data_IF_916462510537
#
_entry.id   IF_916462510537
#
_cell.length_a   1.000
_cell.length_b   1.000
_cell.length_c   1.000
_cell.angle_alpha   90.00
_cell.angle_beta   90.00
_cell.angle_gamma   90.00
#
_symmetry.space_group_name_H-M   'P 1'
#
loop_
_entity.id
_entity.type
_entity.pdbx_description
1 polymer ?
#
# COMPACT_ATOMS: atom_id res chain seq x y z
N UNK A 1 -19.72 4.42 -4.05
CA UNK A 1 -19.07 6.55 -3.92
C UNK A 1 -18.01 6.01 -5.26
N UNK A 2 -18.83 6.67 -6.79
CA UNK A 2 -18.64 6.78 -7.34
C UNK A 2 -18.47 8.57 -7.94
N UNK A 3 -16.98 9.03 -7.96
CA UNK A 3 -16.75 10.08 -8.89
C UNK A 3 -15.48 10.58 -8.73
N UNK A 4 -14.68 10.05 -9.07
CA UNK A 4 -13.40 10.59 -10.43
C UNK A 4 -13.91 12.20 -10.35
N UNK A 5 -13.05 13.24 -9.69
CA UNK A 5 -13.45 14.57 -9.94
C UNK A 5 -13.39 14.74 -11.67
N UNK A 6 -14.43 14.91 -12.41
CA UNK A 6 -13.73 14.91 -13.79
C UNK A 6 -12.55 15.45 -14.61
N UNK A 7 -12.60 17.18 -13.65
CA UNK A 7 -11.63 18.09 -13.95
C UNK A 7 -10.20 17.76 -13.37
N UNK A 8 -9.60 17.01 -12.54
CA UNK A 8 -8.43 16.15 -12.38
C UNK A 8 -8.12 15.65 -13.64
N UNK A 9 -8.97 14.72 -13.80
CA UNK A 9 -8.48 14.03 -15.35
C UNK A 9 -8.09 15.15 -16.52
N UNK A 10 -8.40 16.56 -16.53
CA UNK A 10 -8.31 17.19 -17.24
C UNK A 10 -6.87 18.29 -17.58
N UNK A 11 -6.30 18.67 -16.46
CA UNK A 11 -4.60 18.64 -16.09
C UNK A 11 -3.80 18.23 -16.81
N UNK A 12 -2.82 19.08 -17.43
CA UNK A 12 -1.97 18.95 -18.25
C UNK A 12 -0.93 17.93 -17.58
N UNK A 13 -0.77 16.79 -18.34
CA UNK A 13 -0.07 15.41 -18.34
C UNK A 13 0.33 15.09 -18.49
N UNK A 14 1.86 13.88 -18.22
CA UNK A 14 2.54 13.28 -18.86
C UNK A 14 2.46 12.15 -18.93
N UNK A 15 2.46 11.43 -19.97
CA UNK A 15 1.88 9.71 -20.27
C UNK A 15 2.96 8.81 -20.70
N UNK A 16 4.11 8.98 -21.26
CA UNK A 16 5.44 8.33 -21.85
C UNK A 16 6.18 8.44 -20.41
N UNK A 17 6.75 6.94 -20.41
CA UNK A 17 7.31 6.33 -19.37
C UNK A 17 8.42 7.14 -18.63
N UNK A 18 9.16 7.96 -19.19
CA UNK A 18 10.78 8.55 -19.37
C UNK A 18 9.99 9.96 -19.14
N UNK A 19 9.15 10.50 -19.36
CA UNK A 19 8.48 12.21 -18.83
C UNK A 19 7.87 11.74 -17.73
N UNK A 20 6.96 10.70 -16.95
CA UNK A 20 6.47 10.35 -15.81
C UNK A 20 7.41 10.39 -14.86
N UNK A 21 8.67 9.90 -15.52
CA UNK A 21 9.63 10.05 -14.06
C UNK A 21 10.63 11.01 -13.81
N UNK A 22 10.33 11.82 -15.17
CA UNK A 22 10.63 13.23 -15.07
C UNK A 22 10.46 14.07 -14.12
N UNK A 23 8.76 14.05 -14.43
CA UNK A 23 8.00 14.64 -13.59
C UNK A 23 7.80 14.05 -11.90
N UNK A 24 8.07 13.18 -11.59
CA UNK A 24 8.43 12.72 -10.19
C UNK A 24 9.05 12.43 -9.68
N UNK A 25 10.91 12.98 -10.44
CA UNK A 25 11.66 13.47 -9.94
C UNK A 25 11.96 14.96 -9.63
N UNK A 26 11.04 15.48 -10.45
CA UNK A 26 11.20 16.77 -10.32
C UNK A 26 11.11 17.85 -8.61
N UNK A 27 12.14 18.60 -8.39
CA UNK A 27 12.01 18.88 -7.35
C UNK A 27 11.22 20.26 -6.76
N UNK A 28 10.27 21.19 -8.83
CA UNK A 28 9.73 21.90 -8.73
C UNK A 28 8.07 21.81 -8.27
N UNK A 29 7.72 20.09 -8.55
CA UNK A 29 6.65 20.03 -8.54
C UNK A 29 6.10 18.86 -7.22
N UNK A 30 5.86 19.57 -6.55
CA UNK A 30 5.24 19.19 -4.48
C UNK A 30 4.02 18.37 -5.20
N UNK A 31 3.67 17.69 -4.47
CA UNK A 31 2.47 16.55 -4.39
C UNK A 31 1.27 17.26 -3.80
N UNK A 32 0.61 17.40 -4.68
CA UNK A 32 -1.18 18.14 -4.58
C UNK A 32 -1.33 18.60 -2.97
N UNK A 33 -1.46 19.70 -2.51
CA UNK A 33 -2.06 20.01 -0.89
C UNK A 33 -3.13 19.26 -0.69
N UNK A 34 -3.23 18.52 0.09
CA UNK A 34 -4.38 18.62 0.68
C UNK A 34 -4.67 19.38 1.62
N UNK A 35 -5.38 20.20 1.16
CA UNK A 35 -5.84 21.25 2.13
C UNK A 35 -7.40 21.26 2.69
N UNK A 36 -8.14 20.17 2.05
CA UNK A 36 -9.58 19.84 2.91
C UNK A 36 -9.30 18.89 3.84
N UNK A 37 -7.89 17.87 3.39
CA UNK A 37 -7.74 16.63 4.17
C UNK A 37 -6.78 17.01 5.45
N UNK A 38 -6.11 18.33 5.77
CA UNK A 38 -5.58 19.39 6.59
C UNK A 38 -5.57 18.97 7.77
N UNK A 39 -7.09 18.99 8.80
CA UNK A 39 -7.25 18.31 10.09
C UNK A 39 -7.25 16.56 10.32
N UNK A 40 -6.79 15.65 9.23
CA UNK A 40 -7.12 14.74 9.45
C UNK A 40 -5.34 13.87 8.81
N UNK A 41 -4.60 14.76 7.93
CA UNK A 41 -3.09 14.47 7.00
C UNK A 41 -2.41 15.87 7.10
N UNK A 42 -2.50 16.82 7.50
CA UNK A 42 -1.82 17.63 6.83
C UNK A 42 -0.38 17.77 7.65
N UNK A 43 -0.33 17.47 8.38
CA UNK A 43 1.44 17.23 8.95
C UNK A 43 1.81 15.39 8.81
N UNK A 44 1.23 14.96 8.24
CA UNK A 44 1.23 13.34 7.52
C UNK A 44 2.47 13.32 6.49
N UNK A 45 3.45 12.50 6.30
CA UNK A 45 4.44 12.38 5.50
C UNK A 45 3.99 12.65 4.30
N UNK A 46 2.78 12.04 3.88
CA UNK A 46 1.97 12.12 2.67
C UNK A 46 2.41 13.72 2.25
N UNK A 47 1.62 14.61 2.84
CA UNK A 47 1.60 15.74 2.60
C UNK A 47 2.53 16.77 2.95
N UNK A 48 3.80 16.69 3.57
CA UNK A 48 5.38 16.89 3.24
C UNK A 48 5.68 17.19 1.76
N UNK A 49 6.68 18.07 1.83
CA UNK A 49 7.25 18.76 0.83
C UNK A 49 8.72 19.21 1.25
N UNK A 50 9.93 19.04 0.21
CA UNK A 50 11.26 19.66 0.59
C UNK A 50 11.84 18.96 2.27
N UNK A 51 12.22 20.33 3.13
CA UNK A 51 12.98 19.72 4.15
C UNK A 51 11.91 19.37 5.05
N UNK A 52 11.16 19.44 5.47
CA UNK A 52 10.20 18.51 6.49
C UNK A 52 9.82 17.21 5.84
N UNK A 53 9.65 16.94 4.60
CA UNK A 53 9.54 15.68 4.25
C UNK A 53 10.89 15.08 4.62
N UNK A 54 11.79 15.74 3.72
CA UNK A 54 13.32 14.94 4.25
C UNK A 54 13.64 14.62 5.74
N UNK A 55 13.53 15.18 6.48
CA UNK A 55 13.36 15.17 8.18
C UNK A 55 12.70 14.24 8.46
N UNK A 56 11.12 14.08 8.51
CA UNK A 56 10.78 13.31 8.45
C UNK A 56 11.06 11.57 7.83
N UNK A 57 11.18 11.59 6.66
CA UNK A 57 11.68 10.36 5.89
C UNK A 57 13.26 9.92 6.43
N UNK A 58 13.97 10.60 7.28
CA UNK A 58 14.86 10.06 7.98
C UNK A 58 14.88 9.15 9.45
N UNK A 59 13.71 9.88 10.05
CA UNK A 59 13.21 9.36 11.24
C UNK A 59 12.63 8.24 11.14
N UNK A 60 12.04 7.93 10.02
CA UNK A 60 10.83 6.92 9.61
C UNK A 60 11.73 5.73 8.95
N UNK A 61 12.55 5.90 7.94
CA UNK A 61 13.20 5.13 7.47
C UNK A 61 14.14 4.38 8.02
N UNK A 62 14.57 4.12 9.58
CA UNK A 62 15.24 3.42 10.46
C UNK A 62 14.29 1.97 10.55
N UNK A 63 12.79 2.34 10.48
CA UNK A 63 11.88 0.88 10.35
C UNK A 63 12.02 0.37 8.90
N UNK A 64 12.84 0.68 8.00
CA UNK A 64 12.70 0.14 6.61
C UNK A 64 13.81 -0.35 6.27
N UNK A 65 15.16 -0.46 7.85
CA UNK A 65 16.26 -0.48 7.66
C UNK A 65 16.54 -2.16 7.42
N UNK A 66 17.56 -2.97 6.31
CA UNK A 66 17.81 -4.38 6.34
C UNK A 66 17.41 -4.95 7.80
N UNK A 67 17.90 -4.49 8.93
CA UNK A 67 17.97 -5.85 9.73
C UNK A 67 16.22 -5.66 10.25
N UNK A 68 15.47 -4.71 10.32
CA UNK A 68 14.32 -4.18 10.58
C UNK A 68 13.34 -4.78 9.60
N UNK A 69 13.71 -4.83 8.69
CA UNK A 69 13.19 -5.48 6.72
C UNK A 69 12.79 -7.58 7.48
N UNK A 70 14.40 -7.81 7.83
CA UNK A 70 14.08 -9.25 8.63
C UNK A 70 13.46 -9.50 9.57
N UNK A 71 13.54 -8.72 10.74
CA UNK A 71 12.81 -8.68 11.99
C UNK A 71 11.10 -8.40 11.46
N UNK A 72 10.77 -7.64 10.50
CA UNK A 72 9.00 -7.62 10.28
C UNK A 72 9.04 -8.57 9.54
N UNK A 73 9.73 -9.74 8.83
CA UNK A 73 9.28 -10.82 7.97
C UNK A 73 9.12 -11.76 8.98
N UNK A 74 10.27 -12.06 9.70
CA UNK A 74 10.33 -13.05 10.75
C UNK A 74 9.01 -13.35 11.97
N UNK A 75 9.38 -12.11 12.57
CA UNK A 75 8.53 -11.80 13.59
C UNK A 75 6.95 -11.21 13.52
N UNK A 76 6.73 -10.96 12.23
CA UNK A 76 5.43 -10.19 12.14
C UNK A 76 4.97 -11.21 11.44
N UNK A 77 5.38 -10.81 10.18
CA UNK A 77 4.40 -11.57 8.69
C UNK A 77 4.14 -12.81 8.53
N UNK A 78 5.53 -13.31 8.82
CA UNK A 78 5.41 -15.22 8.74
C UNK A 78 4.33 -15.46 10.23
N UNK A 79 4.04 -15.39 11.13
CA UNK A 79 3.33 -15.84 12.13
C UNK A 79 2.09 -15.13 11.74
N UNK A 80 1.90 -14.33 11.10
CA UNK A 80 0.70 -13.54 11.17
C UNK A 80 -0.28 -14.38 10.07
N UNK A 81 0.73 -14.70 8.68
CA UNK A 81 0.23 -15.51 7.82
C UNK A 81 -0.44 -16.71 8.38
N UNK A 82 0.54 -17.70 8.88
CA UNK A 82 0.33 -18.84 9.55
C UNK A 82 -0.77 -18.98 10.44
N UNK A 83 -1.06 -18.17 11.48
CA UNK A 83 -1.91 -17.87 11.87
C UNK A 83 -3.07 -17.43 11.62
N UNK A 84 -3.70 -16.69 10.39
CA UNK A 84 -4.56 -16.72 9.63
C UNK A 84 -5.36 -17.98 9.00
N UNK A 85 -4.39 -18.60 8.53
CA UNK A 85 -4.43 -20.14 7.62
C UNK A 85 -4.71 -20.87 8.52
N UNK A 86 -4.39 -21.06 9.73
CA UNK A 86 -4.89 -22.00 10.88
C UNK A 86 -6.18 -21.75 11.21
N UNK A 87 -6.43 -20.79 11.45
CA UNK A 87 -7.97 -20.35 12.17
C UNK A 87 -9.37 -20.47 10.69
N UNK A 88 -8.70 -21.18 9.56
CA UNK A 88 -9.39 -21.12 8.50
C UNK A 88 -10.47 -21.97 8.96
N UNK A 89 -11.54 -22.29 9.16
CA UNK A 89 -12.81 -23.52 9.27
C UNK A 89 -13.01 -24.46 7.86
N UNK A 90 -13.84 -25.55 8.37
CA UNK A 90 -13.60 -26.65 7.05
C UNK A 90 -14.85 -25.93 6.38
N UNK A 91 -15.25 -26.54 5.59
CA UNK A 91 -16.58 -26.56 4.09
C UNK A 91 -17.17 -27.03 4.80
N UNK A 92 -18.88 -27.44 5.15
CA UNK A 92 -19.51 -29.16 5.50
C UNK A 92 -19.63 -30.07 4.65
N UNK A 93 -19.89 -29.43 2.79
CA UNK A 93 -19.57 -30.27 2.39
C UNK A 93 -18.35 -30.53 1.74
N UNK A 94 -16.96 -30.51 2.01
CA UNK A 94 -15.68 -30.65 1.92
C UNK A 94 -14.73 -30.14 3.23
N UNK A 95 -14.65 -31.13 3.87
CA UNK A 95 -13.61 -31.33 5.03
C UNK A 95 -12.38 -31.04 4.64
N UNK A 96 -11.98 -30.55 3.59
CA UNK A 96 -10.55 -30.55 3.45
C UNK A 96 -10.20 -29.04 2.83
N UNK A 97 -11.61 -28.37 2.82
CA UNK A 97 -10.99 -26.58 1.76
C UNK A 97 -11.57 -26.02 2.83
N UNK A 98 -11.79 -24.68 2.86
CA UNK A 98 -12.49 -23.76 3.28
C UNK A 98 -12.23 -23.06 2.17
N UNK A 99 -13.63 -22.09 2.47
CA UNK A 99 -14.28 -20.88 1.72
C UNK A 99 -13.66 -19.57 2.12
N UNK A 100 -13.30 -18.65 1.44
CA UNK A 100 -12.64 -17.72 1.73
C UNK A 100 -12.96 -16.47 0.36
N UNK A 101 -13.55 -15.19 0.93
CA UNK A 101 -13.78 -14.00 0.21
C UNK A 101 -12.19 -13.04 0.11
N UNK A 102 -11.56 -13.69 -0.82
CA UNK A 102 -9.52 -13.22 -1.09
C UNK A 102 -9.34 -11.89 -0.33
N UNK A 103 -9.95 -10.75 -0.92
CA UNK A 103 -9.82 -9.27 -0.55
C UNK A 103 -10.55 -9.05 0.93
N UNK A 104 -11.40 -9.92 1.96
CA UNK A 104 -11.91 -9.47 2.87
C UNK A 104 -10.61 -9.89 4.01
N UNK A 105 -10.37 -11.53 3.67
CA UNK A 105 -9.43 -12.14 4.50
C UNK A 105 -7.80 -11.73 4.39
N UNK A 106 -8.02 -11.41 3.25
CA UNK A 106 -5.92 -10.08 3.08
C UNK A 106 -6.44 -9.02 3.42
N UNK A 107 -7.13 -8.49 3.30
CA UNK A 107 -7.93 -7.03 4.11
C UNK A 107 -7.37 -6.98 5.86
N UNK A 108 -8.06 -8.24 6.18
CA UNK A 108 -7.85 -8.72 7.60
C UNK A 108 -6.56 -8.92 8.51
N UNK A 109 -5.90 -9.73 7.34
CA UNK A 109 -4.24 -10.03 7.69
C UNK A 109 -3.66 -8.93 7.68
N UNK A 110 -3.55 -8.15 6.57
CA UNK A 110 -2.65 -7.05 6.26
C UNK A 110 -2.82 -5.53 7.44
N UNK A 111 -4.45 -5.85 7.69
CA UNK A 111 -4.76 -5.05 9.16
C UNK A 111 -3.90 -5.33 10.40
N UNK A 112 -4.01 -6.68 10.94
CA UNK A 112 -3.21 -7.24 12.01
C UNK A 112 -1.58 -6.78 11.84
N UNK A 113 -1.23 -7.38 10.54
CA UNK A 113 0.33 -6.86 10.45
C UNK A 113 0.65 -5.39 10.36
N UNK A 114 -0.16 -4.28 10.19
CA UNK A 114 -0.19 -2.98 10.32
C UNK A 114 -0.46 -2.33 11.62
N UNK A 115 -1.10 -3.20 12.59
CA UNK A 115 -1.54 -3.03 13.91
C UNK A 115 0.00 -2.97 14.84
N UNK A 116 0.67 -4.56 14.15
CA UNK A 116 1.76 -4.33 14.65
C UNK A 116 2.72 -3.75 14.61
N UNK A 117 2.71 -3.30 12.81
CA UNK A 117 4.01 -2.48 12.35
C UNK A 117 3.95 -0.99 13.10
N UNK A 118 2.58 -0.83 13.76
CA UNK A 118 2.93 1.01 14.34
C UNK A 118 3.02 0.82 15.27
N UNK A 119 3.03 -0.48 16.08
CA UNK A 119 2.85 -0.54 17.03
C UNK A 119 1.84 -0.37 18.43
N UNK A 120 1.08 -0.85 18.06
CA UNK A 120 -0.56 -0.70 18.85
C UNK A 120 -0.40 -1.79 19.57
N UNK A 121 -0.82 -2.01 21.17
CA UNK A 121 -0.99 -3.49 21.65
C UNK A 121 -2.03 -4.18 20.94
N UNK A 122 -2.05 -5.77 20.41
CA UNK A 122 -3.11 -6.71 20.66
C UNK A 122 -3.74 -6.53 21.59
N UNK A 123 -5.40 -6.25 22.05
CA UNK A 123 -6.25 -6.80 22.69
C UNK A 123 -7.14 -7.49 22.54
N UNK A 124 -7.71 -8.73 21.67
CA UNK A 124 -8.44 -9.37 20.83
C UNK A 124 -8.85 -9.07 19.36
N UNK A 125 -10.13 -9.65 19.13
CA UNK A 125 -10.67 -9.49 18.17
C UNK A 125 -11.55 -8.29 18.14
N UNK A 126 -12.10 -8.14 19.67
CA UNK A 126 -12.95 -6.95 19.44
C UNK A 126 -11.92 -5.28 19.03
N UNK A 127 -11.06 -5.66 19.60
CA UNK A 127 -9.83 -4.18 19.03
C UNK A 127 -9.65 -4.58 17.40
N UNK A 128 -9.83 -5.41 17.37
CA UNK A 128 -9.41 -5.42 15.91
C UNK A 128 -10.17 -4.65 14.89
N UNK A 129 -12.09 -5.03 14.97
CA UNK A 129 -13.30 -5.08 14.91
C UNK A 129 -13.39 -3.18 14.83
N UNK A 130 -13.08 -2.81 15.94
CA UNK A 130 -13.12 -1.39 16.68
C UNK A 130 -11.94 -0.91 15.62
N UNK A 131 -10.65 -1.19 15.71
CA UNK A 131 -9.49 -0.37 14.42
C UNK A 131 -10.19 -0.41 13.16
N UNK A 132 -10.84 -1.74 12.54
CA UNK A 132 -11.43 -1.37 11.46
C UNK A 132 -12.81 -0.64 10.91
N UNK A 133 -13.44 0.09 12.14
CA UNK A 133 -14.26 1.39 11.90
C UNK A 133 -14.06 2.76 11.64
N UNK A 134 -12.52 2.80 12.65
CA UNK A 134 -12.08 4.03 11.86
C UNK A 134 -11.41 3.75 10.22
N UNK A 135 -10.75 3.04 9.29
CA UNK A 135 -10.62 2.75 8.49
C UNK A 135 -10.97 3.81 7.38
N UNK A 136 -12.55 3.34 7.00
CA UNK A 136 -13.35 4.01 6.32
C UNK A 136 -13.30 5.34 5.98
N UNK A 137 -13.96 6.25 7.46
CA UNK A 137 -13.25 7.34 7.83
C UNK A 137 -12.49 8.22 7.02
N UNK A 138 -11.32 7.69 7.79
CA UNK A 138 -10.00 8.00 7.24
C UNK A 138 -9.23 7.74 5.47
N UNK A 139 -10.06 7.07 4.93
CA UNK A 139 -9.62 6.57 3.87
C UNK A 139 -10.46 7.73 2.92
N UNK A 140 -11.91 8.27 3.62
CA UNK A 140 -12.91 8.75 2.70
C UNK A 140 -11.93 10.08 2.47
N UNK A 141 -11.31 11.02 3.77
CA UNK A 141 -10.44 12.33 3.97
C UNK A 141 -9.28 12.00 2.95
N UNK A 142 -8.94 11.15 2.79
CA UNK A 142 -7.65 10.79 2.08
C UNK A 142 -7.63 10.39 0.06
N UNK A 143 -9.03 10.45 0.14
CA UNK A 143 -9.61 10.15 -0.93
C UNK A 143 -10.43 11.44 -1.11
N UNK A 144 -10.34 12.55 -0.83
CA UNK A 144 -11.78 13.91 -0.67
C UNK A 144 -11.27 14.47 -1.81
N UNK A 145 -10.21 14.68 -2.50
CA UNK A 145 -10.24 15.47 -3.94
C UNK A 145 -10.72 14.73 -4.62
N UNK A 146 -10.94 13.60 -4.93
CA UNK A 146 -10.81 12.75 -5.98
C UNK A 146 -12.85 12.68 -5.65
N UNK A 147 -13.21 12.99 -4.46
CA UNK A 147 -14.72 12.36 -4.69
C UNK A 147 -15.39 13.75 -4.83
N UNK A 148 -17.07 13.23 -5.35
CA UNK A 148 -18.16 14.80 -5.11
C UNK A 148 -18.83 14.31 -3.59
N UNK A 149 -18.33 13.68 -2.84
CA UNK A 149 -19.00 13.89 -1.39
C UNK A 149 -18.72 15.36 -0.93
N UNK A 150 -19.77 15.29 -0.23
CA UNK A 150 -19.57 16.87 0.73
C UNK A 150 -18.44 16.69 1.99
N UNK A 151 -17.55 18.04 1.27
CA UNK A 151 -15.73 17.44 1.92
C UNK A 151 -15.91 18.08 3.69
N UNK A 152 -17.14 18.75 3.82
CA UNK A 152 -17.04 19.36 4.86
C UNK A 152 -17.52 18.13 6.55
N UNK A 153 -17.94 17.14 5.66
CA UNK A 153 -19.27 16.46 6.24
C UNK A 153 -18.14 14.85 6.80
N UNK A 154 -17.78 14.56 5.05
CA UNK A 154 -16.60 13.20 5.34
C UNK A 154 -15.11 13.84 5.77
N UNK A 155 -14.65 15.24 6.39
CA UNK A 155 -13.64 15.59 7.46
C UNK A 155 -13.84 15.15 8.38
N UNK A 156 -15.40 16.37 8.49
CA UNK A 156 -15.68 16.00 10.53
C UNK A 156 -15.62 14.61 10.81
N UNK A 157 -15.99 13.57 9.99
CA UNK A 157 -16.11 11.91 10.13
C UNK A 157 -15.07 11.33 10.48
N UNK A 158 -13.74 12.07 9.26
CA UNK A 158 -12.47 11.63 9.77
C UNK A 158 -11.92 11.87 10.83
N UNK A 159 -12.13 13.42 11.31
CA UNK A 159 -11.59 14.00 12.41
C UNK A 159 -12.10 13.29 13.92
N UNK A 160 -13.44 13.22 14.11
CA UNK A 160 -13.80 12.25 14.75
C UNK A 160 -13.18 10.92 15.20
N UNK A 161 -12.98 10.04 13.91
CA UNK A 161 -12.57 8.81 13.97
C UNK A 161 -11.23 8.65 14.30
N UNK A 162 -10.38 9.83 13.62
CA UNK A 162 -9.09 9.89 14.20
C UNK A 162 -8.78 10.15 15.73
N UNK A 163 -9.77 11.03 16.44
CA UNK A 163 -9.39 11.25 18.09
C UNK A 163 -9.53 10.59 18.57
N UNK A 164 -10.61 9.49 18.31
CA UNK A 164 -11.10 8.39 18.61
C UNK A 164 -10.05 7.33 18.71
N UNK A 165 -9.37 6.82 17.69
CA UNK A 165 -8.21 6.32 17.50
C UNK A 165 -7.15 6.50 18.40
N UNK A 166 -7.18 7.88 17.94
CA UNK A 166 -5.92 8.25 19.34
C UNK A 166 -5.97 7.68 20.62
N UNK A 167 -7.25 7.99 21.28
CA UNK A 167 -7.42 8.11 22.52
C UNK A 167 -7.51 6.98 23.07
N UNK A 168 -8.29 5.98 21.84
CA UNK A 168 -8.69 4.30 22.54
C UNK A 168 -7.14 3.71 22.28
N UNK A 169 -6.65 3.73 21.17
CA UNK A 169 -5.30 2.72 21.13
C UNK A 169 -3.90 3.34 21.13
N UNK A 170 -3.85 4.90 20.34
CA UNK A 170 -2.86 5.05 20.25
C UNK A 170 -1.82 5.74 21.64
N UNK A 171 -2.66 6.29 21.96
CA UNK A 171 -2.12 7.97 22.64
C UNK A 171 -1.37 6.80 24.46
N UNK A 172 -1.97 5.61 24.53
CA UNK A 172 -1.41 4.60 25.90
C UNK A 172 -0.52 4.07 25.54
N UNK A 173 -0.27 3.80 24.22
CA UNK A 173 0.99 3.05 23.66
C UNK A 173 1.91 4.10 23.30
N UNK A 174 1.75 5.03 22.78
CA UNK A 174 2.83 6.12 22.66
C UNK A 174 3.38 7.01 24.13
N UNK A 175 2.74 7.19 24.97
CA UNK A 175 3.07 7.47 26.15
C UNK A 175 3.80 6.45 26.97
N UNK A 176 3.72 5.01 26.93
CA UNK A 176 4.39 3.74 27.85
C UNK A 176 6.07 4.47 26.63
N UNK A 177 6.13 4.35 25.56
CA UNK A 177 7.46 4.74 24.63
C UNK A 177 8.02 5.70 24.83
N UNK A 178 7.34 6.90 24.82
CA UNK A 178 7.95 8.46 25.83
C UNK A 178 8.49 8.03 27.17
N UNK A 179 7.59 7.45 27.86
CA UNK A 179 8.36 7.06 29.26
C UNK A 179 9.70 5.94 29.47
N UNK A 180 9.86 5.15 28.67
CA UNK A 180 10.93 4.34 28.43
C UNK A 180 11.91 4.74 27.44
N UNK A 181 11.83 6.11 26.31
CA UNK A 181 13.06 6.97 25.74
C UNK A 181 13.82 7.20 27.23
N UNK A 182 12.61 8.11 28.15
CA UNK A 182 13.08 9.02 29.15
C UNK A 182 13.88 8.30 30.07
N UNK A 183 13.86 6.90 30.41
CA UNK A 183 13.89 6.18 31.27
C UNK A 183 15.62 5.49 30.82
N UNK A 184 15.91 5.96 29.83
CA UNK A 184 17.26 5.01 29.05
C UNK A 184 16.91 3.93 28.38
N UNK A 185 15.70 2.88 28.21
CA UNK A 185 15.67 1.57 28.42
C UNK A 185 15.17 1.29 26.72
N UNK A 186 14.92 2.61 26.00
CA UNK A 186 15.09 2.58 24.23
C UNK A 186 16.33 2.64 23.39
N UNK A 187 17.00 1.52 22.65
CA UNK A 187 17.92 1.39 22.10
C UNK A 187 17.91 1.77 20.43
N UNK A 188 16.74 0.56 20.24
CA UNK A 188 15.91 0.91 18.45
C UNK A 188 14.76 0.88 17.93
N UNK A 189 14.69 1.60 17.31
CA UNK A 189 12.69 1.76 17.05
C UNK A 189 12.49 0.35 16.54
N UNK A 190 11.58 -0.30 17.01
CA UNK A 190 10.69 -1.38 16.68
C UNK A 190 9.48 -1.20 16.24
N UNK A 191 9.00 -0.32 16.37
CA UNK A 191 7.45 -0.01 15.65
C UNK A 191 7.52 1.76 15.47
N UNK A 192 6.56 2.25 14.47
CA UNK A 192 6.42 3.08 14.03
C UNK A 192 6.01 4.40 15.43
N UNK A 193 5.47 4.22 16.26
CA UNK A 193 5.05 4.68 17.55
C UNK A 193 6.46 5.38 18.13
N UNK A 194 7.15 4.24 18.24
CA UNK A 194 8.78 3.96 19.00
C UNK A 194 9.18 5.16 18.40
N UNK A 195 9.23 5.83 16.71
CA UNK A 195 10.21 6.36 16.40
C UNK A 195 9.43 7.75 16.52
N UNK A 196 8.08 7.69 16.48
CA UNK A 196 7.25 8.94 16.52
C UNK A 196 7.92 9.85 18.50
N UNK A 197 7.89 8.09 19.32
CA UNK A 197 7.69 9.41 20.86
C UNK A 197 9.66 9.28 21.05
N UNK A 198 10.21 9.17 20.15
CA UNK A 198 11.64 9.63 20.68
C UNK A 198 11.72 11.36 20.57
N UNK A 199 12.63 11.80 21.70
CA UNK A 199 12.78 13.49 21.81
C UNK A 199 13.44 13.51 20.71
N UNK A 200 13.73 13.32 20.20
CA UNK A 200 14.43 13.80 18.37
C UNK A 200 13.63 13.86 17.56
N UNK A 201 12.65 13.50 17.97
CA UNK A 201 11.63 13.30 16.61
C UNK A 201 10.93 14.57 16.29
N UNK A 202 10.59 15.78 17.64
CA UNK A 202 10.10 16.74 17.26
C UNK A 202 8.66 16.73 16.75
N UNK A 203 7.70 16.08 16.76
CA UNK A 203 6.65 15.25 17.09
C UNK A 203 5.66 15.34 17.95
N UNK A 204 4.94 16.27 17.93
CA UNK A 204 3.70 16.48 18.88
C UNK A 204 2.44 15.60 18.42
N UNK A 205 1.77 15.61 19.50
CA UNK A 205 0.42 14.69 19.35
C UNK A 205 -0.70 14.48 18.21
N UNK A 206 -0.89 15.62 17.63
CA UNK A 206 -1.49 15.58 16.65
C UNK A 206 -0.92 15.25 15.48
N UNK A 207 0.35 15.33 15.38
CA UNK A 207 0.99 14.90 13.94
C UNK A 207 1.36 13.62 14.08
N UNK A 208 1.53 13.15 15.24
CA UNK A 208 1.76 11.55 15.72
C UNK A 208 0.46 10.44 15.26
N UNK A 209 -0.85 11.51 15.72
CA UNK A 209 -1.75 10.99 15.12
C UNK A 209 -2.41 10.68 13.69
N UNK A 210 -1.90 11.87 13.36
CA UNK A 210 -1.86 11.67 11.64
C UNK A 210 -1.01 10.81 10.64
N UNK A 211 0.57 10.81 11.10
CA UNK A 211 1.42 9.60 11.14
C UNK A 211 1.00 8.29 11.13
N UNK A 212 0.41 8.03 12.44
CA UNK A 212 -0.38 6.26 12.53
C UNK A 212 -2.01 6.40 11.87
N UNK A 213 -2.42 7.62 11.63
CA UNK A 213 -3.51 7.15 10.36
C UNK A 213 -3.22 7.23 9.35
N UNK A 214 -1.89 7.49 8.89
CA UNK A 214 -1.90 7.13 7.36
C UNK A 214 -0.68 6.12 7.04
N UNK A 215 -0.09 6.02 8.10
CA UNK A 215 0.18 3.95 7.86
C UNK A 215 -0.68 2.86 8.12
N UNK A 216 -1.86 3.13 8.69
CA UNK A 216 -3.54 2.29 8.76
C UNK A 216 -3.73 2.58 7.32
N UNK A 217 -4.14 3.55 7.01
CA UNK A 217 -4.54 3.38 5.66
C UNK A 217 -3.58 3.20 4.32
N UNK A 218 -2.50 3.52 4.24
CA UNK A 218 -1.93 3.36 3.08
C UNK A 218 -1.25 1.79 2.58
N UNK A 219 -0.98 0.91 4.02
CA UNK A 219 -0.83 -0.28 4.08
C UNK A 219 -1.92 -1.26 3.58
N UNK A 220 -2.99 -0.93 4.26
CA UNK A 220 -4.47 -1.98 4.25
C UNK A 220 -5.32 -1.74 2.34
N UNK A 221 -5.15 -1.19 2.00
CA UNK A 221 -5.88 -0.73 1.20
C UNK A 221 -4.63 -1.33 -0.31
N UNK A 222 -3.77 -0.44 -0.07
CA UNK A 222 -2.85 -0.85 -1.61
C UNK A 222 -1.94 -2.07 -1.80
N UNK A 223 -2.04 -2.97 -0.38
CA UNK A 223 -1.26 -4.31 -0.13
C UNK A 223 -2.58 -5.49 -0.58
N UNK A 224 -4.09 -5.20 0.23
CA UNK A 224 -4.52 -6.01 -0.19
C UNK A 224 -4.86 -6.25 -1.62
N UNK A 225 -5.22 -4.56 -2.08
CA UNK A 225 -5.18 -4.89 -3.54
C UNK A 225 -4.05 -5.47 -4.69
N UNK A 226 -2.94 -4.95 -4.21
CA UNK A 226 -1.55 -5.82 -4.48
C UNK A 226 -1.78 -7.30 -4.69
N UNK A 227 -2.25 -7.77 -3.43
CA UNK A 227 -2.02 -9.39 -3.35
C UNK A 227 -3.06 -10.22 -4.19
N UNK A 228 -4.54 -9.31 -3.99
CA UNK A 228 -5.66 -10.24 -5.08
C UNK A 228 -5.47 -9.96 -6.41
N UNK A 229 -5.00 -9.26 -6.76
CA UNK A 229 -4.45 -9.16 -8.21
C UNK A 229 -3.35 -9.89 -8.60
N UNK A 230 -2.43 -10.12 -7.88
CA UNK A 230 -2.02 -11.24 -8.30
C UNK A 230 -2.28 -12.44 -8.01
N UNK A 231 -2.92 -12.55 -6.46
CA UNK A 231 -3.37 -13.96 -6.57
C UNK A 231 -4.24 -14.25 -8.00
N UNK A 232 -4.64 -13.30 -8.33
CA UNK A 232 -5.97 -13.68 -9.63
C UNK A 232 -5.07 -13.55 -10.92
N UNK A 233 -3.85 -12.78 -11.56
CA UNK A 233 -3.11 -13.07 -12.50
C UNK A 233 -2.72 -14.34 -12.43
N UNK A 234 -1.73 -14.68 -11.62
CA UNK A 234 -1.07 -15.94 -11.36
C UNK A 234 -1.61 -17.06 -11.58
N UNK A 235 -3.30 -17.32 -10.86
CA UNK A 235 -3.79 -18.21 -11.05
C UNK A 235 -4.11 -18.49 -12.74
N UNK A 236 -4.36 -17.28 -13.25
CA UNK A 236 -4.89 -17.15 -14.55
C UNK A 236 -3.41 -17.65 -15.98
N UNK A 237 -2.15 -17.11 -15.63
CA UNK A 237 -0.98 -17.70 -15.43
C UNK A 237 -0.88 -19.22 -15.31
N UNK A 238 -0.70 -19.48 -14.52
CA UNK A 238 -0.55 -21.17 -14.04
C UNK A 238 -1.72 -22.16 -14.91
N UNK A 239 -3.08 -21.46 -15.19
CA UNK A 239 -3.86 -22.23 -16.11
C UNK A 239 -3.60 -22.95 -17.64
N UNK A 240 -2.97 -21.44 -18.00
CA UNK A 240 -1.82 -21.47 -19.64
C UNK A 240 -0.87 -22.01 -19.35
N UNK A 241 -0.09 -21.88 -18.51
CA UNK A 241 1.46 -22.83 -18.32
C UNK A 241 1.15 -23.30 -17.02
N UNK A 242 0.59 -24.70 -16.68
CA UNK A 242 1.00 -25.53 -15.68
C UNK A 242 2.46 -25.81 -15.19
N UNK A 243 3.55 -25.97 -15.34
CA UNK A 243 4.73 -26.06 -15.05
C UNK A 243 5.22 -24.90 -14.24
N UNK A 244 4.74 -23.51 -14.56
CA UNK A 244 5.44 -22.36 -13.69
C UNK A 244 4.46 -22.40 -12.21
N UNK A 245 3.25 -23.44 -11.99
CA UNK A 245 3.00 -23.60 -10.43
C UNK A 245 4.08 -24.05 -9.36
N UNK A 246 5.36 -24.57 -9.80
CA UNK A 246 6.44 -24.91 -8.77
C UNK A 246 7.09 -24.23 -8.84
N UNK A 247 7.20 -22.88 -9.89
CA UNK A 247 8.31 -21.61 -9.63
C UNK A 247 7.70 -21.10 -8.66
N UNK A 248 6.32 -20.65 -8.54
CA UNK A 248 5.58 -19.56 -7.75
C UNK A 248 5.68 -20.11 -6.11
N UNK A 249 5.66 -21.99 -5.86
CA UNK A 249 6.04 -22.50 -4.84
C UNK A 249 7.61 -22.45 -4.61
N UNK A 250 8.88 -22.16 -5.32
CA UNK A 250 9.82 -22.34 -4.68
C UNK A 250 10.41 -20.77 -4.69
N UNK A 251 10.49 -20.87 -3.20
CA UNK A 251 11.25 -19.91 -2.35
C UNK A 251 12.29 -19.15 -3.10
N UNK A 252 13.51 -20.17 -4.10
CA UNK A 252 14.39 -19.91 -4.28
C UNK A 252 14.65 -19.40 -5.64
N UNK A 253 13.39 -19.35 -6.45
CA UNK A 253 13.10 -18.69 -7.83
C UNK A 253 12.78 -17.08 -7.36
N UNK A 254 13.11 -16.34 -8.49
CA UNK A 254 12.38 -14.86 -8.41
C UNK A 254 11.56 -14.79 -8.96
N UNK A 255 10.48 -16.01 -9.42
CA UNK A 255 9.18 -16.04 -10.52
C UNK A 255 8.90 -15.30 -10.60
N UNK A 256 7.86 -15.68 -8.65
CA UNK A 256 6.92 -14.81 -8.00
C UNK A 256 6.90 -13.84 -7.39
N UNK A 257 8.43 -13.21 -7.24
CA UNK A 257 8.50 -11.66 -7.02
C UNK A 257 8.78 -10.92 -8.33
N UNK A 258 8.64 -11.32 -9.42
CA UNK A 258 8.37 -10.84 -10.93
C UNK A 258 7.16 -11.05 -11.44
N UNK A 259 5.87 -11.85 -11.11
CA UNK A 259 4.54 -11.99 -11.09
C UNK A 259 4.20 -10.94 -10.42
N UNK A 260 4.52 -10.56 -8.98
CA UNK A 260 4.39 -9.44 -8.08
C UNK A 260 4.62 -7.91 -9.04
N UNK A 261 5.33 -7.77 -9.22
CA UNK A 261 5.63 -7.11 -10.23
C UNK A 261 5.07 -6.71 -11.52
N UNK A 262 5.11 -7.38 -12.26
CA UNK A 262 4.24 -7.80 -13.39
C UNK A 262 2.68 -7.04 -13.17
N UNK A 263 1.88 -7.78 -12.12
CA UNK A 263 0.59 -7.43 -11.45
C UNK A 263 0.63 -5.92 -11.32
N UNK A 264 1.57 -5.27 -10.09
CA UNK A 264 1.52 -4.21 -10.02
C UNK A 264 1.99 -3.00 -11.31
N UNK A 265 2.42 -3.40 -12.39
CA UNK A 265 2.76 -3.06 -13.63
C UNK A 265 1.38 -2.80 -14.34
N UNK A 266 0.42 -3.80 -14.47
CA UNK A 266 -0.70 -4.42 -15.13
C UNK A 266 -2.07 -3.12 -14.69
N UNK A 267 -1.98 -3.82 -12.86
CA UNK A 267 -3.13 -3.29 -12.67
C UNK A 267 -2.19 -2.29 -10.93
N UNK A 268 -1.88 -1.60 -11.27
CA UNK A 268 -1.32 -0.75 -10.11
C UNK A 268 -2.57 -0.13 -9.11
N UNK A 269 -2.30 -0.69 -7.83
CA UNK A 269 -3.55 -0.53 -6.60
C UNK A 269 -3.39 1.14 -5.93
N UNK A 270 -2.90 2.47 -7.03
CA UNK A 270 -2.47 3.72 -7.01
C UNK A 270 -3.65 4.13 -8.28
N UNK A 271 -4.13 5.30 -7.67
CA UNK A 271 -4.89 6.16 -8.79
C UNK A 271 -4.00 6.18 -9.87
N UNK A 272 -4.49 6.11 -11.29
CA UNK A 272 -4.12 5.73 -12.77
C UNK A 272 -2.73 7.51 -13.14
N UNK A 273 -3.37 8.47 -12.30
CA UNK A 273 -2.44 9.91 -12.73
C UNK A 273 -1.64 10.37 -11.02
N UNK A 274 -1.04 10.68 -10.77
CA UNK A 274 0.07 11.42 -9.59
C UNK A 274 -0.21 12.56 -9.73
N UNK A 275 -0.58 13.45 -8.72
CA UNK A 275 -1.31 15.17 -9.19
C UNK A 275 0.48 15.55 -8.51
N UNK A 276 0.93 16.60 -9.05
CA UNK A 276 1.44 17.57 -8.74
C UNK A 276 1.22 18.72 -8.91
N UNK A 277 1.62 19.64 -7.77
CA UNK A 277 1.67 21.10 -7.89
C UNK A 277 2.94 21.67 -8.13
N UNK A 278 2.95 23.21 -9.14
CA UNK A 278 4.45 23.58 -9.21
C UNK A 278 4.50 24.68 -8.50
N UNK A 279 5.86 24.54 -7.57
CA UNK A 279 5.92 25.25 -6.35
C UNK A 279 7.10 26.34 -7.25
N UNK A 280 7.64 26.57 -8.43
CA UNK A 280 7.61 27.56 -8.87
C UNK A 280 7.54 27.40 -10.66
N UNK A 281 8.00 28.49 -11.55
CA UNK A 281 7.68 28.00 -12.90
C UNK A 281 8.36 27.15 -13.08
N UNK A 282 8.15 26.22 -13.92
CA UNK A 282 8.41 24.81 -14.72
C UNK A 282 7.81 24.51 -16.25
N UNK A 283 8.30 23.16 -16.01
CA UNK A 283 8.10 23.49 -17.67
C UNK A 283 7.64 21.57 -17.71
N UNK A 284 6.82 21.18 -18.59
CA UNK A 284 6.27 19.25 -18.20
C UNK A 284 5.77 19.48 -19.76
N UNK A 285 6.59 18.18 -19.98
CA UNK A 285 6.08 18.10 -21.48
C UNK A 285 6.57 18.93 -22.69
N UNK A 286 8.10 19.85 -22.20
CA UNK A 286 8.32 20.85 -22.76
C UNK A 286 7.14 21.94 -23.40
N UNK A 287 5.92 22.11 -21.86
CA UNK A 287 4.87 23.07 -22.20
C UNK A 287 5.28 23.67 -20.91
N UNK A 288 5.30 25.51 -21.09
CA UNK A 288 5.63 25.82 -19.72
C UNK A 288 4.82 25.66 -18.78
N UNK A 289 4.73 25.57 -17.66
CA UNK A 289 3.98 25.54 -16.20
C UNK A 289 4.06 26.60 -15.03
N UNK A 290 2.91 27.59 -14.83
CA UNK A 290 3.40 28.50 -13.89
C UNK A 290 3.39 28.19 -12.62
N UNK A 291 4.04 28.86 -11.83
CA UNK A 291 3.52 28.17 -10.16
C UNK A 291 2.00 28.44 -10.00
N UNK A 292 1.78 27.50 -9.31
CA UNK A 292 0.18 26.87 -8.30
C UNK A 292 -0.36 26.05 -9.23
N UNK A 293 -0.09 26.23 -10.30
CA UNK A 293 -0.71 25.18 -11.99
C UNK A 293 -0.41 23.43 -11.37
N UNK A 294 -1.37 22.66 -11.47
CA UNK A 294 -1.28 21.29 -11.20
C UNK A 294 -1.21 20.69 -12.44
N UNK A 295 -0.64 19.67 -12.29
CA UNK A 295 -0.02 19.04 -13.47
C UNK A 295 -0.22 17.15 -12.99
N UNK A 296 -0.05 16.31 -13.75
CA UNK A 296 -0.73 15.02 -13.35
C UNK A 296 0.73 14.04 -14.36
N UNK A 297 1.08 12.96 -13.51
CA UNK A 297 2.14 11.97 -13.47
C UNK A 297 1.17 10.29 -14.41
N UNK A 298 0.74 10.18 -15.23
CA UNK A 298 -0.06 9.39 -15.88
C UNK A 298 0.84 8.02 -15.71
N UNK A 299 0.73 7.36 -14.62
CA UNK A 299 1.20 6.12 -14.06
C UNK A 299 0.81 4.70 -14.92
N UNK A 300 -0.75 5.00 -15.39
CA UNK A 300 -1.36 4.09 -16.23
C UNK A 300 -0.53 4.04 -17.55
N UNK A 301 -0.60 4.90 -18.74
CA UNK A 301 -0.16 5.35 -19.61
C UNK A 301 1.42 4.73 -19.10
N UNK A 302 1.92 5.16 -18.85
CA UNK A 302 3.62 5.00 -18.59
C UNK A 302 3.95 3.36 -18.23
N UNK A 303 3.00 2.70 -17.72
CA UNK A 303 3.21 1.40 -17.77
C UNK A 303 2.65 0.88 -18.99
N UNK A 304 1.95 0.99 -20.05
CA UNK A 304 1.84 1.00 -21.21
C UNK A 304 2.74 1.19 -22.40
N UNK A 305 3.29 2.41 -21.99
CA UNK A 305 4.07 2.95 -23.09
C UNK A 305 5.26 2.05 -24.24
N UNK A 306 4.57 1.76 -25.49
CA UNK A 306 5.66 0.83 -26.30
C UNK A 306 7.27 1.02 -26.17
N UNK A 307 7.31 1.81 -26.34
CA UNK A 307 8.94 2.65 -26.27
C UNK A 307 9.26 1.66 -25.25
N UNK A 308 8.77 1.22 -24.21
CA UNK A 308 8.86 0.33 -22.70
C UNK A 308 8.61 -0.89 -22.71
N UNK A 309 7.28 -1.31 -23.47
CA UNK A 309 6.42 -2.59 -23.01
C UNK A 309 5.93 -2.84 -24.72
N UNK A 310 7.26 -2.61 -25.91
CA UNK A 310 6.53 -3.17 -27.30
C UNK A 310 5.39 -4.44 -27.93
N UNK A 311 5.14 -5.09 -26.76
CA UNK A 311 4.34 -6.36 -26.94
C UNK A 311 3.59 -6.62 -25.84
N UNK A 312 2.10 -6.15 -26.56
CA UNK A 312 0.55 -6.83 -25.92
C UNK A 312 0.96 -5.78 -24.40
N UNK A 313 1.21 -4.75 -24.50
CA UNK A 313 1.73 -4.17 -22.69
C UNK A 313 0.39 -3.96 -21.55
N UNK A 314 -0.43 -4.47 -22.22
CA UNK A 314 -2.57 -4.52 -21.72
C UNK A 314 -2.08 -6.18 -20.69
N UNK A 315 -1.37 -6.63 -21.04
CA UNK A 315 -1.29 -8.19 -20.94
C UNK A 315 -0.43 -8.47 -19.41
N UNK A 316 -0.79 -9.03 -18.90
CA UNK A 316 -0.03 -9.97 -17.61
C UNK A 316 0.58 -11.28 -18.25
N UNK A 317 2.64 -10.89 -18.47
CA UNK A 317 3.37 -11.68 -18.66
C UNK A 317 4.56 -11.57 -17.28
N UNK A 318 4.69 -12.30 -16.68
CA UNK A 318 5.74 -12.44 -15.90
C UNK A 318 6.98 -12.64 -16.32
N UNK A 319 7.31 -13.04 -18.07
CA UNK A 319 8.39 -13.43 -18.53
C UNK A 319 8.80 -12.10 -19.09
N UNK A 320 7.86 -11.04 -19.15
CA UNK A 320 8.25 -10.00 -20.17
C UNK A 320 9.77 -9.36 -19.63
N UNK A 321 10.43 -8.92 -20.45
CA UNK A 321 11.87 -8.47 -20.99
C UNK A 321 11.56 -7.10 -21.30
N UNK A 322 11.71 -5.70 -20.66
CA UNK A 322 11.42 -4.33 -20.92
C UNK A 322 12.37 -4.40 -22.38
N UNK A 323 11.97 -3.32 -23.03
CA UNK A 323 13.11 -3.02 -24.24
C UNK A 323 14.50 -1.83 -23.85
N UNK A 324 13.84 -1.44 -22.74
CA UNK A 324 14.93 -0.61 -22.25
C UNK A 324 15.08 -1.16 -20.49
N UNK A 325 16.43 -1.20 -19.85
CA UNK A 325 16.73 -0.71 -18.31
C UNK A 325 15.37 -0.20 -17.51
N UNK A 326 14.53 -0.19 -16.79
CA UNK A 326 13.62 0.26 -15.76
C UNK A 326 14.08 -0.58 -14.52
N UNK A 327 13.25 0.19 -13.35
CA UNK A 327 13.13 -0.12 -12.07
C UNK A 327 12.35 -1.38 -12.17
N UNK A 328 12.10 -2.57 -11.59
CA UNK A 328 11.27 -4.21 -11.86
C UNK A 328 9.57 -3.04 -11.31
N UNK A 329 9.69 -2.59 -9.98
CA UNK A 329 8.08 -1.90 -9.71
C UNK A 329 7.77 -0.84 -10.78
N UNK A 330 8.66 -0.24 -11.71
CA UNK A 330 7.99 0.90 -12.65
C UNK A 330 7.78 2.07 -11.36
N UNK A 331 6.69 2.38 -11.69
CA UNK A 331 6.27 3.73 -10.82
C UNK A 331 5.17 3.47 -10.56
N UNK A 332 4.55 2.08 -9.67
CA UNK A 332 3.48 1.33 -9.09
C UNK A 332 3.54 2.41 -7.62
N UNK A 333 4.86 2.64 -7.14
CA UNK A 333 4.88 3.07 -6.16
C UNK A 333 5.71 4.31 -5.78
N UNK A 334 5.34 5.31 -7.12
CA UNK A 334 6.04 6.40 -7.54
C UNK A 334 7.38 6.33 -8.06
N UNK A 335 8.15 8.06 -7.69
CA UNK A 335 9.58 7.68 -8.13
C UNK A 335 9.91 8.92 -7.33
N UNK A 336 11.28 9.30 -7.50
CA UNK A 336 12.21 10.29 -6.70
C UNK A 336 12.27 10.63 -5.43
N UNK A 337 11.74 11.65 -4.91
CA UNK A 337 12.08 12.10 -3.13
C UNK A 337 10.68 11.49 -2.69
N UNK A 338 9.62 11.21 -3.07
CA UNK A 338 8.32 10.85 -2.49
C UNK A 338 8.07 9.35 -3.05
N UNK A 339 9.01 8.76 -3.32
CA UNK A 339 9.02 6.76 -3.49
C UNK A 339 8.10 6.76 -2.11
N UNK A 340 7.35 5.89 -2.33
CA UNK A 340 6.49 5.11 -1.15
C UNK A 340 7.61 4.09 -0.53
N UNK A 341 7.92 4.76 0.72
CA UNK A 341 8.50 4.20 2.05
C UNK A 341 8.19 2.81 2.12
N UNK A 342 6.69 2.30 2.24
CA UNK A 342 6.75 0.92 2.39
C UNK A 342 6.68 0.17 1.28
N UNK A 343 7.56 0.57 0.46
CA UNK A 343 7.72 -0.08 -0.91
C UNK A 343 8.45 -1.45 -0.54
N UNK A 344 9.82 -1.60 0.24
CA UNK A 344 10.52 -2.98 0.69
C UNK A 344 9.69 -4.45 1.63
N UNK A 345 8.87 -3.57 2.28
CA UNK A 345 7.63 -4.20 3.14
C UNK A 345 6.49 -5.30 1.81
N UNK A 346 6.24 -4.33 0.70
CA UNK A 346 5.48 -4.98 -0.31
C UNK A 346 5.74 -5.87 -0.99
N UNK A 347 7.23 -5.76 -1.67
CA UNK A 347 7.89 -6.13 -2.60
C UNK A 347 9.20 -6.86 -2.27
N UNK A 348 9.41 -6.79 -0.72
CA UNK A 348 10.82 -7.14 -0.20
C UNK A 348 12.14 -6.35 -0.67
N UNK A 349 13.14 -6.47 0.22
CA UNK A 349 14.30 -5.97 0.05
C UNK A 349 15.57 -6.85 -0.47
N UNK A 350 16.75 -6.89 -1.24
CA UNK A 350 17.25 -7.97 -1.67
C UNK A 350 18.68 -7.93 -0.78
N UNK A 351 18.92 -6.00 0.08
CA UNK A 351 19.48 -6.15 1.14
C UNK A 351 19.34 -6.67 2.40
N UNK A 352 17.82 -7.03 2.50
CA UNK A 352 17.68 -7.59 3.62
C UNK A 352 17.24 -9.41 3.31
N UNK A 353 17.36 -9.90 2.74
CA UNK A 353 16.75 -10.73 2.00
C UNK A 353 15.80 -10.74 2.38
N UNK A 354 14.86 -10.38 2.35
CA UNK A 354 13.34 -10.07 2.15
C UNK A 354 12.40 -10.54 1.01
N UNK A 355 11.49 -11.40 0.91
CA UNK A 355 10.45 -11.44 -0.04
C UNK A 355 9.61 -10.65 -0.42
N UNK A 356 8.83 -9.84 0.80
CA UNK A 356 7.77 -9.11 1.22
C UNK A 356 6.60 -9.95 0.95
N UNK A 357 5.53 -8.88 1.74
CA UNK A 357 4.44 -9.41 1.56
C UNK A 357 3.54 -10.21 0.72
N UNK A 358 3.62 -9.11 -0.42
CA UNK A 358 3.46 -9.46 -1.64
C UNK A 358 3.40 -10.89 -2.19
N UNK A 359 4.31 -11.41 -1.99
CA UNK A 359 4.92 -12.73 -2.69
C UNK A 359 4.74 -13.73 -1.53
N UNK A 360 4.79 -13.27 -0.42
CA UNK A 360 4.48 -14.43 0.74
C UNK A 360 3.44 -14.92 0.92
N UNK A 361 2.47 -13.73 1.08
CA UNK A 361 1.03 -14.48 1.17
C UNK A 361 0.67 -14.79 -0.20
N UNK A 362 0.92 -14.32 -1.86
CA UNK A 362 0.41 -15.20 -2.67
C UNK A 362 0.98 -16.41 -2.72
N UNK A 363 2.55 -16.81 -1.96
CA UNK A 363 3.29 -18.39 -1.56
C UNK A 363 1.50 -19.02 -1.34
N UNK A 364 1.64 -18.72 -0.05
CA UNK A 364 0.78 -19.15 1.27
C UNK A 364 -0.89 -19.80 0.09
N UNK A 365 -1.09 -18.57 -0.90
CA UNK A 365 -2.61 -18.74 -0.98
C UNK A 365 -1.92 -20.07 -1.87
N UNK A 366 -0.89 -20.24 -2.54
CA UNK A 366 -0.88 -21.19 -3.59
C UNK A 366 -0.48 -23.15 -3.22
N UNK A 367 0.43 -22.47 -1.93
CA UNK A 367 0.66 -23.67 -1.26
C UNK A 367 -0.57 -24.29 -0.52
N UNK A 368 -1.84 -23.40 0.07
CA UNK A 368 -2.82 -23.76 -0.05
C UNK A 368 -3.94 -24.29 -1.05
N UNK A 369 -3.17 -24.62 -2.10
CA UNK A 369 -3.92 -24.65 -3.74
C UNK A 369 -5.38 -24.13 -3.58
N UNK A 370 -5.32 -22.69 -3.35
CA UNK A 370 -5.86 -21.50 -3.91
C UNK A 370 -6.87 -21.98 -5.34
N UNK A 371 -8.72 -21.89 -5.03
CA UNK A 371 -8.95 -22.10 -6.50
C UNK A 371 -10.20 -21.17 -6.40
N UNK A 372 -10.34 -20.28 -7.28
CA UNK A 372 -11.57 -19.45 -7.75
C UNK A 372 -13.08 -20.59 -7.24
N UNK A 373 -13.62 -19.97 -6.81
CA UNK A 373 -15.57 -20.88 -7.01
C UNK A 373 -15.95 -20.09 -7.98
N UNK A 374 -16.37 -21.10 -8.90
CA UNK A 374 -17.27 -20.73 -10.06
C UNK A 374 -18.87 -20.37 -9.85
N UNK A 375 -19.41 -20.79 -8.56
CA UNK A 375 -20.63 -21.11 -8.22
C UNK A 375 -20.88 -19.49 -7.87
N UNK A 376 -19.79 -18.56 -7.22
CA UNK A 376 -20.00 -16.85 -6.54
C UNK A 376 -19.07 -16.30 -7.56
N UNK A 377 -19.98 -15.44 -8.45
CA UNK A 377 -19.81 -13.82 -8.59
C UNK A 377 -18.08 -13.14 -8.12
N UNK A 378 -17.63 -12.87 -8.83
CA UNK A 378 -16.79 -11.88 -8.09
C UNK A 378 -17.24 -10.30 -8.40
N UNK A 379 -17.19 -9.39 -7.55
CA UNK A 379 -17.71 -8.21 -7.37
C UNK A 379 -16.34 -6.93 -7.18
N UNK A 380 -16.52 -5.85 -7.62
CA UNK A 380 -15.86 -4.84 -7.80
C UNK A 380 -16.48 -3.85 -6.97
N UNK A 381 -15.80 -2.80 -6.28
CA UNK A 381 -15.92 -1.89 -6.12
C UNK A 381 -16.18 -0.87 -6.97
N UNK A 382 -17.15 0.12 -7.32
CA UNK A 382 -17.83 1.15 -8.24
C UNK A 382 -17.01 2.55 -8.09
N UNK A 383 -15.65 1.97 -7.87
CA UNK A 383 -14.96 3.35 -7.99
C UNK A 383 -14.00 3.16 -9.07
N UNK A 384 -13.68 4.50 -9.27
CA UNK A 384 -12.40 5.14 -10.41
C UNK A 384 -11.08 3.37 -10.60
N UNK A 385 -10.71 2.74 -9.51
CA UNK A 385 -9.83 1.44 -9.31
C UNK A 385 -11.03 0.67 -9.80
N UNK A 386 -10.25 -0.60 -10.02
CA UNK A 386 -10.68 -1.64 -10.11
C UNK A 386 -10.49 -2.18 -8.95
N UNK A 387 -10.75 -2.76 -7.96
CA UNK A 387 -10.66 -3.07 -6.86
C UNK A 387 -11.46 -4.18 -6.62
N UNK A 388 -11.32 -5.53 -6.12
CA UNK A 388 -12.27 -6.50 -5.66
C UNK A 388 -12.53 -6.02 -4.04
N UNK A 389 -14.28 -5.84 -4.22
CA UNK A 389 -15.23 -6.26 -2.78
C UNK A 389 -15.53 -7.59 -2.72
N UNK A 390 -15.52 -8.06 -3.63
CA UNK A 390 -15.70 -9.84 -3.46
C UNK A 390 -15.41 -10.50 -4.77
N UNK A 391 -14.43 -11.51 -3.81
CA UNK A 391 -13.88 -12.70 -4.88
C UNK A 391 -13.47 -13.98 -4.12
N UNK A 392 -14.89 -14.61 -4.49
CA UNK A 392 -14.59 -15.93 -3.85
C UNK A 392 -13.93 -17.08 -4.12
N UNK A 393 -13.22 -17.84 -3.60
CA UNK A 393 -11.76 -18.69 -3.35
C UNK A 393 -11.77 -20.04 -2.39
N UNK A 394 -11.64 -21.23 -2.49
CA UNK A 394 -11.35 -21.96 -1.88
C UNK A 394 -10.18 -22.28 -1.72
N UNK A 395 -9.66 -22.78 -0.85
CA UNK A 395 -8.54 -23.25 0.03
C UNK A 395 -8.53 -24.33 0.60
N UNK A 396 -7.56 -25.50 0.42
CA UNK A 396 -7.05 -26.39 1.15
C UNK A 396 -6.46 -26.16 2.71
N UNK A 397 -7.21 -26.85 3.90
CA UNK A 397 -7.07 -26.24 5.30
C UNK A 397 -5.76 -27.50 5.64
N UNK A 398 -4.96 -26.96 6.41
CA UNK A 398 -4.08 -28.22 6.90
C UNK A 398 -4.42 -28.34 7.95
N UNK A 399 -4.77 -29.91 8.10
CA UNK A 399 -5.28 -30.93 9.24
C UNK A 399 -3.82 -30.76 10.45
#
# INVERSE_FOLDING_TARGET
MDTVVPDLMKVPQETSFDDVGRLLRARDLAPLPRDAARPVLGNALVSLHGAAHRQRRISENKLFSPDALRRYEEDILEPSVREAFAALSALPEDPERAAVNLPAFVTELILNISIALIGIDRRGEADRKRIYEFIDPLIAAHEIEWSTEDSTAAIARAADAQSRFWTEFLEPAYRRRQAAHREGGWTEPADLLSVLASPDSGIDDDTAAQECALYLIASVFTTTSTITNTVELVSGWCEEHPADRDLVLDSSSDFLSRCVEEALRVRPPIKPLLLRQATADASVGGCPVSAGATVGANVAAAHADPAVYPDRPEKFDPTRAPAVQVRRTHYSFGDGPHLCIGRPLVVGDPRAETEGDAAHIVRAFFAADVRTDPSRPRRFASTARKRYIDYPVTVRIAR
#
